data_IF_599163470015
#
_entry.id   IF_599163470015
#
_cell.length_a   1.000
_cell.length_b   1.000
_cell.length_c   1.000
_cell.angle_alpha   90.00
_cell.angle_beta   90.00
_cell.angle_gamma   90.00
#
_symmetry.space_group_name_H-M   'P 1'
#
loop_
_entity.id
_entity.type
_entity.pdbx_description
1 polymer ?
#
# COMPACT_ATOMS: atom_id res chain seq x y z
N UNK A 1 5.94 -2.33 -10.56
CA UNK A 1 4.70 -1.95 -10.93
C UNK A 1 4.35 -0.64 -11.48
N UNK A 2 4.95 0.32 -11.69
CA UNK A 2 4.66 1.72 -12.36
C UNK A 2 5.05 1.65 -13.45
N UNK A 3 6.42 1.05 -13.99
CA UNK A 3 7.29 1.52 -14.50
C UNK A 3 8.27 2.16 -14.72
N UNK A 4 8.90 2.28 -15.25
CA UNK A 4 10.30 3.68 -15.18
C UNK A 4 9.53 4.84 -15.76
N UNK A 5 9.83 6.34 -15.36
CA UNK A 5 9.61 7.22 -15.83
C UNK A 5 8.32 7.52 -15.40
N UNK A 6 7.32 6.84 -14.32
CA UNK A 6 6.52 7.80 -13.39
C UNK A 6 6.89 7.67 -12.14
N UNK A 7 5.38 8.97 -11.89
CA UNK A 7 5.86 10.31 -10.52
C UNK A 7 5.89 8.85 -9.13
N UNK A 8 5.31 7.68 -9.39
CA UNK A 8 5.43 6.66 -8.39
C UNK A 8 6.42 5.68 -8.44
N UNK A 9 7.31 6.13 -9.71
CA UNK A 9 8.32 4.83 -9.56
C UNK A 9 9.47 5.37 -9.14
N UNK A 10 9.71 5.59 -7.63
CA UNK A 10 10.77 5.61 -6.63
C UNK A 10 10.48 4.76 -5.50
N UNK A 11 11.49 4.44 -4.99
CA UNK A 11 12.12 3.92 -3.68
C UNK A 11 9.87 4.07 -2.52
N UNK A 12 9.75 3.28 -2.05
CA UNK A 12 8.64 3.53 -1.03
C UNK A 12 8.74 4.07 0.40
N UNK A 13 9.87 4.09 0.49
CA UNK A 13 11.27 4.81 1.63
C UNK A 13 10.99 6.10 1.68
N UNK A 14 11.02 6.73 0.20
CA UNK A 14 11.18 7.93 0.05
C UNK A 14 12.45 8.81 0.01
N UNK A 15 12.94 7.76 0.41
CA UNK A 15 14.71 8.70 0.55
C UNK A 15 15.56 8.80 -0.40
N UNK A 16 14.92 8.28 -1.83
CA UNK A 16 15.70 8.04 -3.09
C UNK A 16 16.62 6.58 -3.15
N UNK A 17 17.87 7.18 -4.02
CA UNK A 17 18.80 6.10 -4.44
C UNK A 17 19.81 6.54 -3.91
N UNK A 18 21.24 5.67 -3.38
CA UNK A 18 22.27 6.16 -3.52
C UNK A 18 23.25 7.06 -4.41
N UNK A 19 22.61 6.86 -5.46
CA UNK A 19 23.00 7.67 -7.22
C UNK A 19 22.43 9.15 -6.60
N UNK A 20 21.20 9.38 -6.34
CA UNK A 20 20.59 10.37 -6.42
C UNK A 20 21.00 11.36 -5.27
N UNK A 21 20.86 10.38 -3.75
CA UNK A 21 21.32 11.30 -3.10
C UNK A 21 22.85 11.87 -2.99
N UNK A 22 23.91 10.59 -3.53
CA UNK A 22 25.35 11.64 -3.87
C UNK A 22 25.53 12.67 -4.92
N UNK A 23 24.40 12.87 -5.95
CA UNK A 23 24.09 13.66 -6.73
C UNK A 23 23.71 15.35 -6.34
N UNK A 24 22.75 14.99 -4.93
CA UNK A 24 22.26 16.39 -4.66
C UNK A 24 23.45 17.65 -4.19
N UNK A 25 22.84 18.52 -4.34
CA UNK A 25 24.04 19.71 -4.33
C UNK A 25 22.56 20.63 -3.16
N UNK A 26 23.63 21.93 -2.35
CA UNK A 26 22.66 22.62 -1.84
C UNK A 26 21.94 23.63 -2.17
N UNK A 27 22.16 24.03 -3.56
CA UNK A 27 21.45 24.59 -4.58
C UNK A 27 20.06 23.76 -4.75
N UNK A 28 20.13 22.46 -5.59
CA UNK A 28 18.82 21.72 -5.49
C UNK A 28 17.95 22.09 -4.11
N UNK A 29 18.28 21.74 -3.21
CA UNK A 29 17.25 21.72 -2.11
C UNK A 29 17.23 23.58 -1.81
N UNK A 30 17.74 24.24 -2.10
CA UNK A 30 17.05 25.43 -2.27
C UNK A 30 16.20 25.81 -3.40
N UNK A 31 16.47 25.46 -4.75
CA UNK A 31 15.57 25.60 -5.51
C UNK A 31 14.01 24.62 -5.27
N UNK A 32 14.34 23.41 -4.45
CA UNK A 32 13.30 22.47 -4.16
C UNK A 32 12.18 23.51 -3.37
N UNK A 33 12.92 23.90 -2.58
CA UNK A 33 12.15 25.02 -1.44
C UNK A 33 12.02 25.88 -1.92
N UNK A 34 12.20 26.39 -2.81
CA UNK A 34 11.77 27.99 -3.47
C UNK A 34 10.84 27.77 -4.72
N UNK A 35 10.81 26.28 -5.10
CA UNK A 35 9.54 26.06 -5.91
C UNK A 35 7.87 25.34 -5.26
N UNK A 36 8.41 24.72 -4.43
CA UNK A 36 7.43 24.01 -3.72
C UNK A 36 6.87 24.52 -2.28
N UNK A 37 7.80 24.66 -1.87
CA UNK A 37 7.22 25.58 -0.16
C UNK A 37 7.10 26.87 -0.01
N UNK A 38 5.51 26.93 -0.61
CA UNK A 38 5.21 28.36 -0.53
C UNK A 38 3.69 28.45 -0.01
N UNK A 39 3.12 29.46 0.07
CA UNK A 39 1.94 29.54 1.40
C UNK A 39 0.69 29.36 0.28
N UNK A 40 0.60 29.42 -1.15
CA UNK A 40 0.15 29.55 -2.13
C UNK A 40 -0.51 28.26 -2.37
N UNK A 41 -1.54 27.27 -1.96
CA UNK A 41 -1.77 25.82 -1.95
C UNK A 41 -1.57 25.16 -0.41
N UNK A 42 -0.41 26.15 0.38
CA UNK A 42 -0.41 25.18 1.26
C UNK A 42 -1.52 24.99 1.95
N UNK A 43 -1.61 23.81 3.20
CA UNK A 43 -2.54 23.80 4.37
C UNK A 43 -2.18 23.31 5.34
N UNK A 44 -2.42 24.17 6.49
CA UNK A 44 -1.94 23.91 7.89
C UNK A 44 -2.74 23.38 9.01
N UNK A 45 -2.72 22.38 9.14
CA UNK A 45 -3.55 21.76 10.39
C UNK A 45 -3.04 21.43 11.76
N UNK A 46 -3.72 22.17 12.63
CA UNK A 46 -3.54 22.33 14.08
C UNK A 46 -4.06 21.13 15.07
N UNK A 47 -3.62 20.55 15.40
CA UNK A 47 -4.33 19.52 16.53
C UNK A 47 -3.76 19.96 18.20
N UNK A 48 -4.14 20.54 19.39
CA UNK A 48 -3.88 20.53 20.16
C UNK A 48 -4.75 21.36 21.43
N UNK A 49 -4.52 21.76 22.60
CA UNK A 49 -5.51 22.70 23.71
C UNK A 49 -4.82 23.95 23.28
N UNK A 50 -5.79 24.28 21.95
CA UNK A 50 -6.15 25.86 21.61
C UNK A 50 -7.00 26.27 20.88
N UNK A 51 -7.34 27.38 20.73
CA UNK A 51 -8.49 27.79 20.09
C UNK A 51 -8.05 28.93 19.00
N UNK A 52 -8.81 28.90 17.93
CA UNK A 52 -8.92 29.78 16.79
C UNK A 52 -8.63 30.86 16.96
N UNK A 53 -9.09 31.44 18.16
CA UNK A 53 -8.62 33.05 18.74
C UNK A 53 -7.14 33.25 19.19
N UNK A 54 -6.60 31.94 19.87
CA UNK A 54 -5.71 32.05 20.25
C UNK A 54 -4.16 31.76 19.28
N UNK A 55 -4.51 31.22 18.12
CA UNK A 55 -3.67 30.15 17.43
C UNK A 55 -3.47 31.31 16.07
N UNK A 56 -4.74 32.07 15.93
CA UNK A 56 -4.71 33.12 14.90
C UNK A 56 -3.70 33.56 14.89
N UNK A 57 -3.25 34.68 15.93
CA UNK A 57 -2.33 35.77 16.22
C UNK A 57 -0.93 35.10 15.75
N UNK A 58 -0.88 34.13 16.75
CA UNK A 58 0.31 33.60 16.68
C UNK A 58 1.12 33.27 14.77
N UNK A 59 -0.05 32.54 14.45
CA UNK A 59 0.26 31.70 13.03
C UNK A 59 0.56 33.22 12.21
N UNK A 60 -0.25 34.54 12.39
CA UNK A 60 -0.39 35.66 11.51
C UNK A 60 1.07 36.70 11.63
N UNK A 61 1.78 36.69 12.95
CA UNK A 61 3.03 36.82 13.33
C UNK A 61 4.08 36.14 12.80
N UNK A 62 4.01 34.96 12.34
CA UNK A 62 5.43 33.73 11.71
C UNK A 62 4.93 33.72 10.31
N UNK A 63 3.82 33.34 9.83
CA UNK A 63 3.49 33.28 8.71
C UNK A 63 3.08 34.19 7.96
N UNK A 64 2.42 35.22 8.33
CA UNK A 64 1.70 36.12 7.45
C UNK A 64 2.64 36.93 6.90
N UNK A 65 3.68 37.28 6.73
CA UNK A 65 4.77 38.12 5.65
C UNK A 65 5.54 36.61 4.75
N UNK A 66 4.52 35.36 5.15
CA UNK A 66 5.71 34.51 4.08
C UNK A 66 5.03 34.87 2.81
N UNK A 67 5.84 34.92 1.61
CA UNK A 67 5.80 34.68 0.40
C UNK A 67 6.52 33.85 -0.24
N UNK A 68 5.64 33.14 -1.45
CA UNK A 68 6.50 32.90 -2.59
C UNK A 68 7.29 33.42 -3.62
N UNK A 69 8.58 32.71 -3.46
CA UNK A 69 9.80 33.13 -4.00
C UNK A 69 9.77 32.62 -5.80
N UNK A 70 10.23 33.45 -6.62
CA UNK A 70 10.01 32.97 -8.07
C UNK A 70 8.87 31.78 -8.54
N UNK A 71 8.66 31.45 -9.81
CA UNK A 71 8.00 30.87 -10.21
C UNK A 71 7.41 28.81 -9.28
N UNK A 72 5.88 28.90 -9.28
CA UNK A 72 5.67 27.92 -8.72
C UNK A 72 5.74 26.45 -9.55
N UNK A 73 6.31 25.40 -8.78
CA UNK A 73 5.79 24.10 -9.21
C UNK A 73 4.71 23.65 -9.48
N UNK A 74 4.39 22.76 -10.87
CA UNK A 74 3.51 22.28 -11.40
C UNK A 74 3.45 21.07 -11.00
N UNK A 75 2.74 20.03 -10.15
CA UNK A 75 2.80 18.75 -9.98
C UNK A 75 2.66 17.87 -11.13
N UNK A 76 3.28 16.93 -10.94
CA UNK A 76 3.62 15.98 -11.91
C UNK A 76 2.21 15.23 -12.31
N UNK A 77 1.90 14.84 -13.48
CA UNK A 77 0.29 14.37 -13.94
C UNK A 77 0.52 12.87 -13.53
N UNK A 78 -0.33 12.30 -13.16
CA UNK A 78 -0.33 11.01 -12.42
C UNK A 78 -0.77 10.11 -13.43
N UNK A 79 -0.45 9.42 -14.98
CA UNK A 79 -1.21 8.89 -15.44
C UNK A 79 -1.34 7.35 -14.94
N UNK A 80 -2.38 6.52 -15.38
CA UNK A 80 -2.93 5.32 -15.34
C UNK A 80 -1.53 4.39 -16.09
N UNK A 81 -1.71 2.96 -15.61
CA UNK A 81 -0.94 2.38 -15.83
C UNK A 81 -1.36 1.33 -16.00
N UNK A 82 -1.58 0.37 -17.35
CA UNK A 82 -2.06 -1.03 -17.38
C UNK A 82 -1.57 -1.60 -16.64
N UNK A 83 -2.11 -3.21 -16.26
CA UNK A 83 -1.34 -4.13 -15.80
C UNK A 83 -0.77 -4.87 -16.46
N UNK A 84 0.32 -6.19 -16.25
CA UNK A 84 0.63 -6.66 -16.82
C UNK A 84 -0.44 -8.08 -17.60
N UNK A 85 0.39 -8.21 -18.82
CA UNK A 85 -0.82 -9.12 -19.40
C UNK A 85 -0.63 -10.17 -18.82
N UNK A 86 0.78 -11.06 -18.28
CA UNK A 86 1.21 -11.81 -17.52
C UNK A 86 1.86 -11.69 -16.01
N UNK A 87 1.45 -13.27 -15.43
CA UNK A 87 2.39 -12.48 -14.03
C UNK A 87 3.85 -12.73 -14.38
N UNK A 88 4.43 -11.78 -13.26
CA UNK A 88 6.06 -11.87 -13.22
C UNK A 88 6.69 -12.40 -12.38
N UNK A 89 7.68 -12.91 -12.29
CA UNK A 89 8.46 -12.94 -10.75
C UNK A 89 9.79 -13.03 -11.01
N UNK A 90 10.10 -12.20 -9.81
CA UNK A 90 11.21 -11.14 -9.49
C UNK A 90 11.98 -11.77 -8.36
N UNK A 91 13.34 -12.63 -8.81
CA UNK A 91 14.13 -13.08 -7.59
C UNK A 91 15.06 -12.20 -6.97
N UNK A 92 15.16 -12.16 -5.85
CA UNK A 92 16.50 -11.65 -5.10
C UNK A 92 17.46 -12.46 -4.39
N UNK A 93 18.62 -12.86 -4.70
CA UNK A 93 19.59 -13.61 -3.94
C UNK A 93 20.04 -12.90 -2.58
N UNK A 94 19.68 -13.71 -1.49
CA UNK A 94 20.83 -13.48 -0.53
C UNK A 94 20.69 -14.92 0.52
N UNK A 95 22.37 -14.74 -0.22
CA UNK A 95 22.94 -16.21 0.35
C UNK A 95 22.73 -16.45 1.61
N UNK A 96 22.74 -17.87 2.13
CA UNK A 96 22.41 -18.11 3.54
C UNK A 96 20.92 -18.13 4.38
N UNK A 97 20.10 -17.22 3.63
CA UNK A 97 19.09 -16.90 4.17
C UNK A 97 18.31 -18.02 4.75
N UNK A 98 17.90 -18.13 6.09
CA UNK A 98 17.27 -18.87 6.68
C UNK A 98 16.16 -18.83 6.44
N UNK A 99 14.79 -17.43 6.21
CA UNK A 99 13.95 -17.04 5.38
C UNK A 99 13.89 -16.94 4.16
N UNK A 100 12.65 -16.98 3.16
CA UNK A 100 12.27 -16.31 1.72
C UNK A 100 11.09 -15.07 2.25
N UNK A 101 11.69 -14.02 1.92
CA UNK A 101 10.53 -12.49 1.85
C UNK A 101 10.00 -12.70 1.04
N UNK A 102 8.46 -13.32 0.72
CA UNK A 102 7.22 -13.17 -0.45
C UNK A 102 6.82 -12.04 -0.42
N UNK A 103 6.73 -11.64 -1.69
CA UNK A 103 5.39 -9.97 -1.92
C UNK A 103 5.34 -10.29 -3.14
N UNK A 104 3.56 -10.32 -3.50
CA UNK A 104 2.77 -10.24 -4.31
C UNK A 104 1.95 -9.34 -4.17
N UNK A 105 1.37 -8.95 -5.82
CA UNK A 105 0.79 -7.70 -5.80
C UNK A 105 0.68 -7.27 -6.99
N UNK A 106 -0.49 -6.19 -6.65
CA UNK A 106 -0.62 -5.29 -8.47
C UNK A 106 -1.01 -3.69 -8.20
N UNK A 107 -1.20 -3.34 -9.32
CA UNK A 107 -1.70 -1.87 -9.11
C UNK A 107 -3.41 -1.77 -9.11
N UNK A 108 -4.09 -1.43 -7.96
CA UNK A 108 -5.16 -0.86 -7.86
C UNK A 108 -5.76 0.06 -8.13
N UNK A 109 -7.18 0.50 -8.07
CA UNK A 109 -7.87 1.75 -8.19
C UNK A 109 -7.02 3.22 -6.78
N UNK A 110 -7.42 4.31 -7.05
CA UNK A 110 -7.14 5.21 -6.23
C UNK A 110 -7.74 5.14 -4.64
N UNK A 111 -7.39 5.59 -4.03
CA UNK A 111 -8.06 6.28 -2.57
C UNK A 111 -9.24 6.58 -2.48
N UNK A 112 -9.31 7.06 -3.99
CA UNK A 112 -10.50 8.06 -4.17
C UNK A 112 -11.85 7.61 -5.02
N UNK A 113 -11.45 6.63 -5.30
CA UNK A 113 -12.41 5.69 -6.13
C UNK A 113 -13.45 5.47 -4.85
N UNK A 114 -14.87 5.27 -5.80
CA UNK A 114 -16.12 4.85 -4.99
C UNK A 114 -16.50 3.55 -3.95
N UNK A 115 -15.29 2.27 -4.67
CA UNK A 115 -15.17 1.67 -4.41
C UNK A 115 -14.24 1.14 -3.24
N UNK A 116 -13.39 1.92 -3.19
CA UNK A 116 -12.34 2.20 -2.42
C UNK A 116 -12.21 1.79 -1.23
N UNK A 117 -13.56 1.90 -0.01
CA UNK A 117 -14.34 1.55 1.36
C UNK A 117 -14.11 -0.53 1.13
N UNK A 118 -15.18 -0.49 0.03
CA UNK A 118 -15.61 -2.50 0.11
C UNK A 118 -13.99 -2.86 -0.41
N UNK A 119 -13.08 -2.31 -1.40
CA UNK A 119 -11.87 -2.95 -1.72
C UNK A 119 -11.00 -3.40 -0.26
N UNK A 120 -10.74 -2.01 0.27
CA UNK A 120 -10.16 -2.04 1.86
C UNK A 120 -11.09 -3.06 2.99
N UNK A 121 -12.56 -3.09 2.82
CA UNK A 121 -13.09 -4.24 3.57
C UNK A 121 -12.62 -5.85 3.28
N UNK A 122 -12.48 -5.75 1.55
CA UNK A 122 -12.25 -7.20 0.74
C UNK A 122 -11.00 -7.59 1.58
N UNK A 123 -10.01 -6.56 1.44
CA UNK A 123 -8.57 -6.98 1.55
C UNK A 123 -8.51 -6.91 3.17
N UNK A 124 -9.03 -6.86 4.11
CA UNK A 124 -9.49 -7.45 5.08
C UNK A 124 -9.50 -8.97 5.74
N UNK A 125 -10.70 -9.32 5.01
CA UNK A 125 -11.21 -10.34 4.52
C UNK A 125 -9.75 -11.48 4.37
N UNK A 126 -9.31 -10.94 3.13
CA UNK A 126 -7.90 -11.76 2.88
C UNK A 126 -6.19 -11.77 3.51
N UNK A 127 -6.70 -10.47 4.30
CA UNK A 127 -5.12 -10.43 5.07
C UNK A 127 -4.39 -9.08 5.82
N UNK A 128 -5.56 -8.05 5.71
CA UNK A 128 -5.56 -7.30 6.73
C UNK A 128 -5.64 -7.17 7.89
N UNK A 129 -6.24 -8.57 8.29
CA UNK A 129 -6.03 -9.07 10.25
C UNK A 129 -5.83 -10.16 10.37
N UNK A 130 -5.13 -10.08 11.99
CA UNK A 130 -4.92 -11.05 12.43
C UNK A 130 -5.27 -12.75 11.76
N UNK A 131 -6.79 -12.58 12.28
CA UNK A 131 -7.73 -13.62 11.40
C UNK A 131 -7.97 -13.71 10.16
N UNK A 132 -7.21 -12.91 9.41
CA UNK A 132 -7.49 -12.81 7.78
C UNK A 132 -6.94 -14.82 7.12
N UNK A 133 -7.30 -14.90 5.94
CA UNK A 133 -7.24 -15.87 5.27
C UNK A 133 -5.73 -16.58 5.52
N UNK A 134 -4.96 -15.38 4.70
CA UNK A 134 -3.52 -15.56 4.89
C UNK A 134 -2.65 -15.66 5.70
N UNK A 135 -3.41 -15.16 6.65
CA UNK A 135 -2.79 -15.50 8.18
C UNK A 135 -2.80 -16.92 9.01
N UNK A 136 -4.49 -17.14 8.68
CA UNK A 136 -5.13 -18.47 9.40
C UNK A 136 -4.08 -19.39 8.63
N UNK A 137 -3.85 -19.09 7.10
CA UNK A 137 -3.29 -20.15 6.34
C UNK A 137 -1.62 -20.61 6.70
N UNK A 138 -1.15 -19.56 5.91
CA UNK A 138 0.35 -19.60 6.52
C UNK A 138 0.90 -19.77 8.05
N UNK A 139 0.63 -18.95 8.58
CA UNK A 139 1.03 -19.16 9.95
C UNK A 139 0.14 -20.24 10.93
N UNK A 140 -1.13 -20.21 11.43
CA UNK A 140 -2.05 -20.86 12.19
C UNK A 140 -2.10 -22.30 11.76
N UNK A 141 -2.63 -22.45 10.76
CA UNK A 141 -2.41 -24.01 10.31
C UNK A 141 -1.54 -24.82 9.33
N UNK A 142 -0.21 -24.18 8.71
CA UNK A 142 0.71 -24.49 8.27
C UNK A 142 2.24 -24.42 9.12
N UNK A 143 2.08 -23.14 9.71
CA UNK A 143 3.25 -23.15 10.36
C UNK A 143 4.30 -22.60 9.92
N UNK A 144 4.18 -22.07 8.57
CA UNK A 144 5.53 -21.80 7.36
C UNK A 144 5.75 -20.50 7.68
N UNK A 145 4.67 -19.33 8.35
CA UNK A 145 5.24 -18.10 8.33
C UNK A 145 5.57 -17.82 10.03
N UNK A 146 5.80 -16.52 10.47
CA UNK A 146 5.84 -16.23 11.74
C UNK A 146 3.94 -14.96 11.30
N UNK A 147 3.61 -14.22 10.61
CA UNK A 147 2.77 -13.85 9.60
C UNK A 147 2.61 -13.71 8.18
N UNK A 148 0.92 -13.12 7.80
CA UNK A 148 0.68 -13.27 6.39
C UNK A 148 0.10 -12.57 6.60
N UNK A 149 -0.11 -11.30 5.54
CA UNK A 149 -0.52 -10.35 5.92
C UNK A 149 -1.43 -9.43 4.15
N UNK A 150 -1.82 -8.46 4.10
CA UNK A 150 -2.54 -7.92 2.49
C UNK A 150 -2.36 -6.65 3.07
N UNK A 151 -2.48 -5.41 1.97
CA UNK A 151 -2.49 -4.52 2.52
C UNK A 151 -2.58 -3.23 1.01
N UNK A 152 -3.21 -2.26 1.03
CA UNK A 152 -3.79 -1.34 0.40
C UNK A 152 -3.12 -0.23 0.63
N UNK A 153 -1.95 -0.04 -0.39
CA UNK A 153 -1.45 1.27 0.29
C UNK A 153 -2.19 2.72 -0.52
N UNK A 154 -2.33 3.95 0.57
CA UNK A 154 -2.93 4.71 0.15
C UNK A 154 -2.10 5.55 -1.24
N UNK A 155 -2.65 6.02 -1.93
CA UNK A 155 -2.30 7.11 -3.21
C UNK A 155 -3.33 7.88 -4.16
N UNK A 156 -3.25 9.13 -4.41
CA UNK A 156 -4.14 10.14 -5.28
C UNK A 156 -4.43 9.41 -6.66
N UNK A 157 -3.43 8.42 -7.16
CA UNK A 157 -3.44 7.68 -8.13
C UNK A 157 -3.84 6.21 -8.13
N UNK A 158 -3.59 5.39 -9.38
CA UNK A 158 -3.68 3.81 -9.30
C UNK A 158 -2.72 3.60 -7.57
N UNK A 159 -2.84 2.76 -6.68
CA UNK A 159 -2.46 2.64 -5.75
C UNK A 159 -1.83 1.12 -5.28
N UNK A 160 -0.70 0.62 -5.25
CA UNK A 160 0.12 -0.50 -4.67
C UNK A 160 -1.47 -1.59 -3.87
N UNK A 161 -1.61 -2.98 -4.10
CA UNK A 161 -2.32 -3.86 -3.32
C UNK A 161 -0.90 -5.19 -2.86
N UNK A 162 -0.93 -5.40 -1.75
CA UNK A 162 0.36 -5.98 -1.82
C UNK A 162 0.01 -7.49 -0.95
N UNK A 163 0.34 -8.01 -0.93
CA UNK A 163 0.38 -9.34 0.52
C UNK A 163 1.93 -9.89 -0.03
N UNK A 164 2.17 -9.98 1.50
CA UNK A 164 3.70 -10.54 2.30
C UNK A 164 2.87 -11.49 3.04
N UNK A 165 4.48 -12.43 2.93
CA UNK A 165 4.79 -13.55 3.99
C UNK A 165 6.13 -13.64 4.16
N UNK A 166 6.85 -13.64 5.48
CA UNK A 166 8.04 -13.88 5.70
C UNK A 166 7.67 -15.60 6.36
N UNK A 167 8.67 -16.30 5.34
CA UNK A 167 8.26 -17.98 5.28
C UNK A 167 9.83 -18.66 5.62
N UNK A 168 9.98 -19.56 6.15
CA UNK A 168 10.48 -21.12 6.44
C UNK A 168 11.15 -21.14 5.23
N UNK A 169 12.50 -21.33 4.89
CA UNK A 169 13.00 -20.94 3.21
C UNK A 169 12.91 -22.55 2.66
N UNK A 170 12.91 -23.48 3.58
CA UNK A 170 12.47 -24.96 2.78
C UNK A 170 10.67 -24.88 2.27
N UNK A 171 9.82 -23.79 2.56
CA UNK A 171 8.51 -23.34 2.36
C UNK A 171 8.37 -22.64 1.59
N UNK A 172 9.07 -22.21 0.60
CA UNK A 172 9.03 -21.12 0.02
C UNK A 172 7.98 -21.30 -1.38
N UNK A 173 8.58 -22.64 -1.91
CA UNK A 173 7.70 -22.73 -3.05
C UNK A 173 6.15 -23.17 -2.36
N UNK A 174 5.64 -23.53 -1.87
CA UNK A 174 4.37 -24.23 -0.99
C UNK A 174 3.96 -23.16 -0.49
N UNK A 175 4.93 -22.22 0.27
CA UNK A 175 3.78 -20.90 0.50
C UNK A 175 3.66 -19.88 -0.64
N UNK A 176 4.00 -20.01 -1.87
CA UNK A 176 3.74 -19.26 -2.88
C UNK A 176 2.80 -19.58 -3.46
N UNK A 177 2.56 -21.11 -4.25
CA UNK A 177 1.26 -22.02 -3.91
C UNK A 177 0.20 -21.48 -3.12
N UNK A 178 -0.26 -21.48 -2.09
CA UNK A 178 -0.91 -21.68 -0.96
C UNK A 178 -1.95 -19.83 -0.93
N UNK A 179 -0.50 -18.55 -1.04
CA UNK A 179 -0.83 -17.53 -1.25
C UNK A 179 -1.49 -17.04 -2.81
N UNK A 180 -1.10 -17.79 -3.80
CA UNK A 180 -1.52 -17.79 -5.34
C UNK A 180 -2.76 -18.40 -4.97
N UNK A 181 -3.29 -19.50 -4.40
CA UNK A 181 -4.46 -20.39 -4.21
C UNK A 181 -5.40 -19.12 -3.42
N UNK A 182 -5.14 -19.12 -2.46
CA UNK A 182 -6.38 -17.75 -1.71
C UNK A 182 -6.46 -16.67 -2.36
N UNK A 183 -5.60 -15.82 -2.80
CA UNK A 183 -5.86 -15.18 -3.96
C UNK A 183 -6.92 -15.16 -4.98
N UNK A 184 -6.05 -16.36 -5.62
CA UNK A 184 -7.50 -16.13 -6.98
C UNK A 184 -8.59 -17.50 -6.45
N UNK A 185 -9.07 -17.86 -5.78
CA UNK A 185 -9.94 -18.10 -5.47
C UNK A 185 -11.19 -17.53 -4.73
N UNK A 186 -10.34 -16.14 -4.17
CA UNK A 186 -11.19 -15.10 -3.59
C UNK A 186 -11.43 -14.36 -4.73
N UNK A 187 -10.37 -14.19 -5.45
CA UNK A 187 -10.43 -13.00 -6.91
C UNK A 187 -11.22 -13.75 -7.91
N UNK A 188 -11.37 -14.84 -7.39
CA UNK A 188 -12.63 -15.68 -8.84
C UNK A 188 -13.81 -15.78 -8.62
N UNK A 189 -14.17 -15.45 -7.47
CA UNK A 189 -15.61 -15.95 -6.44
C UNK A 189 -15.53 -17.56 -6.49
N UNK A 190 -14.32 -18.28 -5.96
CA UNK A 190 -14.77 -19.52 -6.05
C UNK A 190 -14.91 -19.73 -4.36
N UNK A 191 -14.14 -19.07 -3.95
CA UNK A 191 -14.29 -18.77 -2.11
C UNK A 191 -14.97 -17.54 -1.97
N UNK A 192 -15.85 -16.69 -1.87
CA UNK A 192 -16.68 -15.65 -1.82
C UNK A 192 -15.58 -15.34 -0.19
N UNK A 193 -16.25 -13.75 -0.07
CA UNK A 193 -16.33 -13.62 1.69
C UNK A 193 -17.61 -14.08 2.16
N UNK A 194 -17.25 -14.25 3.24
CA UNK A 194 -18.64 -15.30 4.13
C UNK A 194 -19.63 -13.87 4.87
N UNK A 195 -20.47 -14.41 5.10
CA UNK A 195 -21.43 -12.87 5.92
C UNK A 195 -20.89 -13.12 7.12
N UNK A 196 -20.00 -14.00 8.27
CA UNK A 196 -19.35 -14.13 8.99
C UNK A 196 -17.83 -13.09 8.85
N UNK A 197 -17.51 -13.55 7.92
CA UNK A 197 -16.06 -12.90 7.66
C UNK A 197 -16.26 -11.56 8.00
N UNK A 198 -17.37 -11.22 6.59
CA UNK A 198 -17.85 -9.89 6.47
C UNK A 198 -18.14 -9.17 8.00
N UNK A 199 -19.35 -9.19 8.74
CA UNK A 199 -19.52 -9.03 9.84
C UNK A 199 -18.48 -8.77 10.81
N UNK A 200 -17.67 -9.43 11.28
CA UNK A 200 -16.22 -9.34 11.79
C UNK A 200 -15.38 -8.30 11.30
N UNK A 201 -15.30 -8.08 10.45
CA UNK A 201 -14.34 -7.37 9.74
C UNK A 201 -15.11 -5.79 10.12
N UNK A 202 -16.60 -5.92 9.97
CA UNK A 202 -17.39 -4.13 10.09
C UNK A 202 -17.53 -4.20 11.55
N UNK A 203 -17.48 -4.95 12.80
CA UNK A 203 -17.65 -5.08 14.22
C UNK A 203 -16.32 -4.50 14.06
N UNK A 204 -15.36 -5.17 13.83
CA UNK A 204 -13.88 -4.71 13.75
C UNK A 204 -13.42 -3.39 13.96
N UNK A 205 -13.93 -3.04 12.25
CA UNK A 205 -13.30 -1.22 11.67
C UNK A 205 -14.44 -0.24 12.92
N UNK A 206 -16.10 -1.13 12.91
CA UNK A 206 -16.77 0.25 14.02
C UNK A 206 -16.49 0.05 15.32
N UNK A 207 -16.21 -0.69 15.90
CA UNK A 207 -15.61 -0.80 17.39
C UNK A 207 -14.04 -0.29 17.58
N UNK A 208 -13.14 -0.02 16.71
CA UNK A 208 -11.99 0.46 16.83
C UNK A 208 -11.79 1.93 16.53
N UNK A 209 -13.18 2.71 16.06
CA UNK A 209 -13.38 4.13 15.88
C UNK A 209 -13.22 4.91 17.34
N UNK A 210 -13.87 4.77 18.11
CA UNK A 210 -13.09 5.91 19.37
C UNK A 210 -11.76 6.22 19.61
N UNK A 211 -10.91 4.41 19.93
CA UNK A 211 -9.73 4.38 19.88
C UNK A 211 -8.55 4.72 18.97
N UNK A 212 -9.29 4.81 17.51
CA UNK A 212 -8.61 5.53 16.76
C UNK A 212 -8.43 7.20 16.24
N UNK A 213 -9.10 7.78 17.43
CA UNK A 213 -9.46 9.05 17.57
C UNK A 213 -8.89 9.45 19.06
N UNK A 214 -7.96 9.16 19.69
CA UNK A 214 -7.75 9.18 21.22
C UNK A 214 -6.59 10.21 21.23
N UNK A 215 -5.79 10.57 20.64
CA UNK A 215 -4.70 11.00 20.27
C UNK A 215 -4.50 12.36 19.31
N UNK A 216 -3.86 13.37 19.82
CA UNK A 216 -3.49 14.41 19.03
C UNK A 216 -3.00 14.06 17.62
N UNK A 217 -2.19 13.27 17.48
CA UNK A 217 -1.49 12.87 16.32
C UNK A 217 -2.23 12.22 15.07
N UNK A 218 -3.49 11.19 15.74
CA UNK A 218 -4.37 10.28 15.15
C UNK A 218 -5.49 11.39 14.66
N UNK A 219 -6.06 11.92 15.56
CA UNK A 219 -6.82 13.10 14.69
C UNK A 219 -6.08 14.12 13.46
N UNK A 220 -4.73 14.57 13.61
CA UNK A 220 -4.09 15.17 12.84
C UNK A 220 -4.40 14.10 11.60
N UNK A 221 -3.47 13.16 11.30
CA UNK A 221 -3.59 12.08 10.73
C UNK A 221 -4.77 12.07 9.57
N UNK A 222 -5.81 11.90 10.14
CA UNK A 222 -7.46 11.61 10.12
C UNK A 222 -7.42 12.83 8.84
N UNK A 223 -7.60 14.20 9.53
CA UNK A 223 -7.52 15.69 9.23
C UNK A 223 -6.69 15.38 7.63
N UNK A 224 -5.53 15.26 8.20
CA UNK A 224 -4.43 15.56 6.60
C UNK A 224 -4.85 14.56 5.68
N UNK A 225 -5.51 13.20 6.07
CA UNK A 225 -6.13 12.29 5.00
C UNK A 225 -7.42 12.97 4.29
N UNK A 226 -8.02 13.67 4.50
CA UNK A 226 -9.08 14.46 4.14
C UNK A 226 -8.74 15.79 3.40
N UNK A 227 -7.71 16.31 3.72
CA UNK A 227 -7.08 17.22 2.99
C UNK A 227 -6.00 16.64 1.61
N UNK A 228 -5.71 15.63 1.55
CA UNK A 228 -4.78 15.01 1.03
C UNK A 228 -5.36 14.45 -0.12
N UNK A 229 -6.40 13.75 0.03
CA UNK A 229 -7.32 13.00 -1.20
C UNK A 229 -8.71 13.62 -1.13
N UNK A 230 -8.84 14.99 -0.73
CA UNK A 230 -10.12 16.18 -1.45
C UNK A 230 -10.98 14.97 -0.98
N UNK A 231 -11.14 14.77 0.13
CA UNK A 231 -12.58 13.97 0.71
C UNK A 231 -13.27 14.88 1.44
N UNK A 232 -14.62 14.70 1.50
CA UNK A 232 -15.58 16.09 2.44
C UNK A 232 -15.27 15.88 3.75
N UNK A 233 -15.80 17.10 4.66
CA UNK A 233 -15.14 16.99 6.11
C UNK A 233 -15.58 16.50 6.89
N UNK A 234 -16.97 15.74 6.71
CA UNK A 234 -17.56 14.62 7.10
C UNK A 234 -16.99 12.89 7.23
N UNK A 235 -16.01 12.84 6.32
CA UNK A 235 -15.80 11.35 5.32
C UNK A 235 -15.72 10.61 6.30
N UNK A 236 -15.42 10.51 7.88
CA UNK A 236 -15.52 9.77 9.32
C UNK A 236 -16.61 9.36 8.70
N UNK A 237 -17.60 10.32 9.24
CA UNK A 237 -18.95 9.46 9.60
C UNK A 237 -19.26 8.71 7.88
N UNK A 238 -19.06 9.18 6.86
CA UNK A 238 -19.50 8.62 5.62
C UNK A 238 -19.09 7.51 5.63
N UNK A 239 -17.77 7.40 5.72
CA UNK A 239 -17.29 5.73 5.75
C UNK A 239 -17.37 5.25 6.59
N UNK A 240 -18.09 5.54 8.00
CA UNK A 240 -18.51 4.57 9.21
C UNK A 240 -20.18 4.21 8.29
N UNK A 241 -20.77 5.15 8.11
CA UNK A 241 -21.95 4.42 7.74
C UNK A 241 -22.18 3.50 6.26
N UNK A 242 -21.27 3.97 5.74
CA UNK A 242 -20.74 2.66 4.43
C UNK A 242 -20.15 1.39 4.24
N UNK A 243 -19.22 1.37 5.77
CA UNK A 243 -19.09 0.11 6.42
C UNK A 243 -20.23 -0.48 7.08
N UNK A 244 -20.82 0.22 7.89
CA UNK A 244 -22.11 -0.57 8.43
C UNK A 244 -23.01 -0.73 7.37
N UNK A 245 -23.82 -0.23 6.16
CA UNK A 245 -24.39 -0.79 5.44
C UNK A 245 -23.72 -1.82 4.48
N UNK A 246 -22.21 -2.04 4.28
CA UNK A 246 -21.84 -2.91 3.18
C UNK A 246 -22.19 -4.73 3.84
N UNK A 247 -22.30 -4.49 2.72
CA UNK A 247 -22.98 -6.46 2.03
C UNK A 247 -21.84 -7.59 1.68
N UNK A 248 -22.21 -9.13 1.62
CA UNK A 248 -21.38 -9.73 2.09
C UNK A 248 -20.91 -9.76 -0.14
N UNK A 249 -22.11 -9.41 -0.93
CA UNK A 249 -22.41 -8.91 -1.95
C UNK A 249 -21.66 -7.67 -2.43
N UNK A 250 -21.48 -6.92 -1.69
CA UNK A 250 -20.49 -5.44 -2.44
C UNK A 250 -19.13 -5.42 -2.13
N UNK A 251 -18.93 -6.44 -1.32
CA UNK A 251 -17.69 -7.02 -1.08
C UNK A 251 -17.21 -7.79 -1.82
N UNK A 252 -17.69 -8.58 -2.34
CA UNK A 252 -17.60 -10.15 -3.29
C UNK A 252 -17.33 -9.44 -4.53
N UNK A 253 -18.22 -8.17 -4.88
CA UNK A 253 -18.11 -7.61 -6.19
C UNK A 253 -17.16 -7.23 -6.33
N UNK A 254 -16.15 -6.26 -5.56
CA UNK A 254 -15.06 -5.27 -5.72
C UNK A 254 -13.91 -5.96 -5.90
N UNK A 255 -14.14 -7.22 -5.03
CA UNK A 255 -12.74 -8.89 -5.15
C UNK A 255 -12.02 -9.08 -6.58
N UNK A 256 -12.88 -9.23 -7.56
CA UNK A 256 -12.35 -9.23 -8.81
C UNK A 256 -11.83 -8.04 -9.80
N UNK A 257 -11.61 -6.73 -9.05
CA UNK A 257 -10.19 -6.31 -9.11
C UNK A 257 -8.87 -6.45 -9.08
N UNK A 258 -8.38 -7.29 -8.42
CA UNK A 258 -7.62 -8.28 -8.14
C UNK A 258 -7.54 -9.49 -9.24
N UNK A 259 -6.44 -9.21 -10.30
CA UNK A 259 -6.42 -9.93 -11.29
C UNK A 259 -5.24 -10.71 -10.70
N UNK A 260 -5.84 -12.47 -10.60
CA UNK A 260 -4.66 -13.15 -10.43
C UNK A 260 -3.70 -13.72 -11.69
N UNK A 261 -4.33 -13.74 -12.73
CA UNK A 261 -3.45 -13.55 -14.60
C UNK A 261 -2.42 -12.19 -14.28
N UNK A 262 -2.40 -11.20 -13.46
CA UNK A 262 -1.36 -9.80 -13.73
C UNK A 262 -0.44 -9.18 -12.54
N UNK A 263 -0.40 -10.62 -12.17
CA UNK A 263 0.36 -10.41 -10.21
C UNK A 263 1.77 -10.36 -10.75
N UNK A 264 2.36 -9.94 -9.54
CA UNK A 264 3.93 -9.33 -9.96
C UNK A 264 4.40 -9.45 -8.32
N UNK A 265 5.23 -11.16 -8.58
CA UNK A 265 5.78 -11.33 -7.61
C UNK A 265 7.42 -11.06 -7.32
N UNK A 266 7.61 -10.71 -6.01
CA UNK A 266 9.29 -10.46 -5.65
C UNK A 266 9.67 -11.47 -4.60
N UNK A 267 10.29 -12.56 -4.89
CA UNK A 267 11.18 -13.00 -3.48
C UNK A 267 12.53 -13.09 -3.65
N UNK A 268 12.74 -12.70 -2.10
CA UNK A 268 14.14 -12.64 -1.91
C UNK A 268 14.45 -13.61 -0.46
N UNK A 269 15.52 -14.46 -1.01
CA UNK A 269 15.94 -15.48 -0.11
C UNK A 269 17.27 -15.78 -0.51
N UNK A 270 17.95 -17.68 -0.12
CA UNK A 270 18.92 -18.01 -0.87
C UNK A 270 18.22 -18.74 -2.19
N UNK A 271 18.89 -18.34 -3.31
CA UNK A 271 18.35 -18.81 -4.30
C UNK A 271 18.59 -20.35 -4.84
N UNK A 272 20.52 -20.39 -4.12
CA UNK A 272 20.56 -21.89 -4.18
C UNK A 272 19.44 -22.72 -3.86
N UNK A 273 18.47 -22.62 -2.71
CA UNK A 273 17.59 -23.18 -1.91
C UNK A 273 15.99 -23.45 -2.45
N UNK A 274 15.87 -22.12 -3.29
CA UNK A 274 14.41 -21.75 -3.70
C UNK A 274 14.16 -21.58 -5.49
N UNK A 275 15.44 -21.21 -6.08
CA UNK A 275 15.39 -20.78 -7.08
C UNK A 275 14.34 -22.17 -8.19
N UNK A 276 14.57 -23.25 -7.96
CA UNK A 276 13.99 -24.49 -8.73
C UNK A 276 12.96 -24.31 -7.85
N UNK A 277 12.29 -24.79 -6.72
CA UNK A 277 10.95 -25.04 -6.57
C UNK A 277 10.18 -23.20 -6.98
N UNK A 278 10.10 -22.84 -6.91
CA UNK A 278 9.78 -21.44 -7.46
C UNK A 278 9.62 -21.55 -9.02
N UNK A 279 10.54 -21.84 -9.93
CA UNK A 279 10.08 -21.94 -11.40
C UNK A 279 8.82 -23.68 -11.44
N UNK A 280 9.20 -24.30 -11.00
CA UNK A 280 8.16 -25.25 -11.16
C UNK A 280 6.69 -25.03 -10.65
N UNK A 281 6.73 -24.04 -9.96
CA UNK A 281 5.01 -23.22 -9.97
C UNK A 281 4.22 -22.53 -11.02
N UNK A 282 5.26 -22.46 -12.55
CA UNK A 282 4.61 -21.90 -13.03
C UNK A 282 3.70 -20.58 -13.26
N UNK A 283 4.43 -19.77 -12.38
CA UNK A 283 3.39 -18.73 -12.13
C UNK A 283 3.72 -17.77 -12.73
N UNK A 284 4.68 -17.41 -14.03
CA UNK A 284 5.36 -16.80 -14.56
C UNK A 284 6.60 -16.77 -15.44
N UNK A 285 6.59 -15.94 -15.99
CA UNK A 285 8.35 -15.22 -16.54
C UNK A 285 8.77 -15.50 -14.92
N UNK A 286 9.74 -16.08 -15.15
CA UNK A 286 11.05 -15.86 -13.50
C UNK A 286 11.98 -15.27 -14.08
N UNK A 287 12.79 -13.98 -13.46
CA UNK A 287 13.81 -13.13 -13.36
C UNK A 287 14.37 -12.73 -12.29
N UNK A 288 15.90 -12.99 -12.04
CA UNK A 288 16.75 -12.72 -11.33
C UNK A 288 17.04 -11.32 -11.20
N UNK A 289 16.83 -10.66 -10.30
CA UNK A 289 17.17 -9.06 -10.28
C UNK A 289 18.68 -8.63 -9.06
N UNK A 290 19.25 -8.12 -9.32
CA UNK A 290 19.60 -7.17 -7.91
C UNK A 290 18.90 -6.80 -6.86
N UNK A 291 19.49 -5.79 -6.04
CA UNK A 291 18.67 -5.01 -4.93
C UNK A 291 18.34 -3.43 -5.34
N UNK A 292 18.71 -3.63 -6.53
CA UNK A 292 18.32 -2.08 -7.39
C UNK A 292 17.27 -2.66 -8.13
N UNK A 293 16.47 -4.11 -8.43
CA UNK A 293 15.96 -4.09 -9.23
C UNK A 293 16.50 -4.51 -10.49
N UNK A 294 17.68 -4.77 -11.24
CA UNK A 294 18.48 -4.80 -12.23
C UNK A 294 18.78 -5.70 -13.23
N UNK A 295 18.40 -6.61 -13.84
CA UNK A 295 18.49 -7.64 -14.32
C UNK A 295 19.61 -8.48 -14.04
N UNK A 296 20.32 -9.64 -13.00
CA UNK A 296 21.35 -9.94 -12.95
C UNK A 296 21.10 -11.41 -14.42
N UNK A 297 22.62 -11.24 -14.82
CA UNK A 297 22.43 -12.78 -15.80
C UNK A 297 22.35 -12.40 -17.12
N UNK A 298 21.93 -11.06 -17.72
CA UNK A 298 22.28 -11.32 -19.28
C UNK A 298 23.59 -10.79 -19.70
#
# INVERSE_FOLDING_TARGET
MYGENHPYAIPFSGSGTEASIASLTRDDLVAFHQRWVRPEGATLVIVGDTTLAEITPVLEKHLGSWKGEGQAATPAAIPAVALPAKPRVFLVDQPGAIQANVYVGQLVPSTRDDQATELEIANAVLGGEFSSRLNMNLREDKGWAYGSYSFVQAAKGQRPWLAFAAVQIDKTAESMAELQREISEYATGKVPASPEEVAKIQASEIRSLPGSYETASAVLGAIGGIVRYDRPDDYVVQRQQKIEALTPEAVNAVVGTIQPGALTWVVVGDLSKIEEGIRGLDLGQVQVIDADGKPVGE
#
